data_IF_757254272714
#
_entry.id   IF_757254272714
#
_cell.length_a   1.000
_cell.length_b   1.000
_cell.length_c   1.000
_cell.angle_alpha   90.00
_cell.angle_beta   90.00
_cell.angle_gamma   90.00
#
_symmetry.space_group_name_H-M   'P 1'
#
loop_
_entity.id
_entity.type
_entity.pdbx_description
1 polymer ?
#
# COMPACT_ATOMS: atom_id res chain seq x y z
N UNK A 1 4.64 3.30 -15.24
CA UNK A 1 4.38 3.95 -13.99
C UNK A 1 5.63 3.58 -13.29
N UNK A 2 5.94 4.12 -12.77
CA UNK A 2 7.02 3.18 -11.54
C UNK A 2 6.43 3.62 -10.05
N UNK A 3 6.15 3.34 -9.31
CA UNK A 3 5.66 3.17 -7.78
C UNK A 3 6.76 2.72 -7.01
N UNK A 4 6.97 3.50 -5.91
CA UNK A 4 7.81 3.67 -5.13
C UNK A 4 7.60 2.77 -2.98
N UNK A 5 7.89 1.74 -2.91
CA UNK A 5 7.52 1.51 -1.67
C UNK A 5 8.08 2.02 -0.65
N UNK A 6 7.79 2.50 0.32
CA UNK A 6 8.44 3.44 1.79
C UNK A 6 7.80 2.41 2.82
N UNK A 7 9.13 1.89 3.72
CA UNK A 7 9.02 1.64 4.90
C UNK A 7 9.02 2.63 5.91
N UNK A 8 8.00 3.09 6.22
CA UNK A 8 7.87 4.56 7.33
C UNK A 8 8.16 3.87 9.15
N UNK A 9 7.82 2.49 8.96
CA UNK A 9 8.02 1.73 10.17
C UNK A 9 8.25 -0.01 9.43
N UNK A 10 9.66 -0.46 10.51
CA UNK A 10 10.05 -1.79 9.86
C UNK A 10 8.87 -3.06 10.21
N UNK A 11 8.15 -2.82 11.21
CA UNK A 11 7.06 -3.74 11.85
C UNK A 11 5.43 -3.73 10.87
N UNK A 12 5.56 -2.68 9.81
CA UNK A 12 4.59 -2.61 8.87
C UNK A 12 4.60 -4.05 7.98
N UNK A 13 5.87 -4.37 7.82
CA UNK A 13 5.71 -5.83 6.70
C UNK A 13 5.88 -5.06 5.23
N UNK A 14 6.69 -3.45 5.38
CA UNK A 14 6.64 -2.67 3.78
C UNK A 14 6.73 -3.61 2.76
N UNK A 15 8.08 -4.45 2.65
CA UNK A 15 8.51 -5.41 1.84
C UNK A 15 7.64 -6.70 1.11
N UNK A 16 6.63 -7.18 2.58
CA UNK A 16 5.72 -8.02 2.53
C UNK A 16 4.36 -7.50 1.09
N UNK A 17 3.83 -6.32 1.85
CA UNK A 17 2.88 -5.65 1.07
C UNK A 17 3.27 -4.95 -0.30
N UNK A 18 4.64 -4.56 -0.24
CA UNK A 18 5.01 -4.42 -1.90
C UNK A 18 5.09 -5.64 -2.47
N UNK A 19 5.43 -6.84 -2.26
CA UNK A 19 5.28 -7.95 -3.17
C UNK A 19 4.19 -8.53 -3.29
N UNK A 20 3.08 -7.94 -2.50
CA UNK A 20 1.62 -8.37 -2.50
C UNK A 20 1.15 -7.16 -3.73
N UNK A 21 1.72 -5.86 -3.66
CA UNK A 21 1.14 -5.33 -4.71
C UNK A 21 1.68 -5.47 -6.11
N UNK A 22 2.82 -6.10 -6.10
CA UNK A 22 3.52 -6.00 -7.38
C UNK A 22 3.14 -7.70 -8.06
N UNK A 23 3.04 -8.74 -7.30
CA UNK A 23 2.70 -10.11 -7.50
C UNK A 23 1.13 -9.75 -7.44
N UNK A 24 0.35 -9.03 -7.09
CA UNK A 24 -1.22 -8.87 -7.24
C UNK A 24 -1.14 -8.30 -8.67
N UNK A 25 -0.75 -7.40 -9.19
CA UNK A 25 -0.48 -6.41 -10.37
C UNK A 25 0.19 -7.62 -11.17
N UNK A 26 0.73 -8.66 -11.20
CA UNK A 26 1.03 -9.59 -12.41
C UNK A 26 0.32 -10.35 -12.18
N UNK A 27 -0.06 -11.69 -11.42
CA UNK A 27 -0.83 -12.61 -11.32
C UNK A 27 -2.18 -12.10 -11.17
N UNK A 28 -2.99 -11.17 -11.25
CA UNK A 28 -4.37 -10.24 -11.67
C UNK A 28 -4.85 -9.83 -12.52
N UNK A 29 -4.70 -10.39 -13.62
CA UNK A 29 -4.76 -10.00 -14.99
C UNK A 29 -5.95 -8.89 -15.49
N UNK A 30 -7.03 -9.62 -15.05
CA UNK A 30 -8.49 -8.80 -15.33
C UNK A 30 -8.10 -7.42 -14.04
N UNK A 31 -8.01 -7.92 -12.64
CA UNK A 31 -7.80 -6.88 -11.64
C UNK A 31 -6.94 -5.61 -12.53
N UNK A 32 -5.59 -5.93 -12.88
CA UNK A 32 -4.74 -5.04 -13.21
C UNK A 32 -4.89 -4.23 -14.64
N UNK A 33 -6.02 -4.82 -15.58
CA UNK A 33 -6.52 -4.23 -16.57
C UNK A 33 -7.50 -3.57 -15.79
N UNK A 34 -8.79 -3.77 -15.07
CA UNK A 34 -9.84 -2.62 -14.45
C UNK A 34 -8.44 -1.50 -13.78
N UNK A 35 -7.73 -1.89 -12.76
CA UNK A 35 -7.23 -0.63 -12.22
C UNK A 35 -6.18 -0.11 -13.73
N UNK A 36 -6.69 0.03 -14.87
CA UNK A 36 -5.49 -0.11 -16.12
C UNK A 36 -3.92 0.36 -15.48
N UNK A 37 -3.33 -0.83 -15.05
CA UNK A 37 -1.70 -0.77 -15.42
C UNK A 37 -1.22 -1.45 -16.13
N UNK A 38 -0.43 -0.95 -17.16
CA UNK A 38 0.02 -1.52 -18.34
C UNK A 38 1.01 -1.83 -18.10
N UNK A 39 1.97 -0.99 -17.32
CA UNK A 39 3.45 -1.30 -17.09
C UNK A 39 3.71 -0.84 -15.82
N UNK A 40 4.40 -1.46 -14.82
CA UNK A 40 4.26 -1.01 -13.16
C UNK A 40 5.91 -1.66 -13.27
N UNK A 41 6.53 -0.54 -12.46
CA UNK A 41 8.16 -0.92 -11.96
C UNK A 41 7.48 -0.75 -10.69
N UNK A 42 7.94 -1.67 -9.79
CA UNK A 42 7.59 -1.62 -8.09
C UNK A 42 9.20 -1.72 -7.39
N UNK A 43 9.69 -0.58 -6.52
CA UNK A 43 11.06 -0.89 -5.92
C UNK A 43 10.40 -0.57 -4.12
N UNK A 44 11.35 -1.10 -3.55
CA UNK A 44 11.55 -1.46 -2.05
C UNK A 44 12.30 -0.26 -1.89
N UNK A 45 12.04 0.88 -1.04
CA UNK A 45 13.61 1.73 -0.37
C UNK A 45 13.70 1.64 0.80
N UNK A 46 12.99 1.13 1.69
CA UNK A 46 12.89 0.20 2.91
C UNK A 46 12.68 1.68 3.82
N UNK A 47 13.81 1.51 4.67
CA UNK A 47 13.49 3.13 5.63
C UNK A 47 14.28 4.14 4.64
N UNK A 48 13.20 5.58 4.57
CA UNK A 48 14.09 6.77 3.87
C UNK A 48 15.27 6.93 4.09
N UNK A 49 16.29 7.74 3.60
CA UNK A 49 17.69 8.57 3.70
C UNK A 49 16.81 10.09 3.09
N UNK A 50 17.58 11.20 3.16
CA UNK A 50 17.66 12.22 2.72
C UNK A 50 18.15 12.33 1.09
N UNK A 51 19.21 11.30 0.69
CA UNK A 51 19.30 10.84 -0.47
C UNK A 51 17.59 10.30 -1.78
N UNK A 52 17.33 9.73 -0.84
CA UNK A 52 16.47 8.61 -1.34
C UNK A 52 15.25 9.55 -1.92
N UNK A 53 14.97 10.92 -1.05
CA UNK A 53 14.02 12.16 -1.15
C UNK A 53 14.11 12.82 -2.79
N UNK A 54 15.29 12.86 -3.31
CA UNK A 54 15.50 13.46 -4.79
C UNK A 54 15.14 12.12 -5.74
N UNK A 55 15.34 10.91 -5.49
CA UNK A 55 15.11 10.07 -6.12
C UNK A 55 13.16 9.82 -6.22
N UNK A 56 12.53 9.93 -4.84
CA UNK A 56 11.10 9.79 -4.26
C UNK A 56 10.40 10.58 -5.10
N UNK A 57 10.79 11.62 -5.64
CA UNK A 57 10.42 13.26 -6.27
C UNK A 57 10.34 12.72 -7.83
N UNK A 58 10.87 11.60 -8.49
CA UNK A 58 10.29 11.51 -10.10
C UNK A 58 9.80 10.11 -10.36
N UNK A 59 9.39 9.76 -8.87
CA UNK A 59 8.49 8.73 -9.33
C UNK A 59 7.00 8.67 -9.68
N UNK A 60 6.15 8.02 -10.11
CA UNK A 60 5.15 8.53 -10.51
C UNK A 60 3.96 8.21 -9.75
N UNK A 61 4.10 7.32 -8.25
CA UNK A 61 3.62 6.99 -6.96
C UNK A 61 4.28 6.46 -5.98
N UNK A 62 3.90 7.29 -4.95
CA UNK A 62 4.62 6.99 -3.85
C UNK A 62 3.79 6.14 -2.74
N UNK A 63 3.50 4.93 -2.05
CA UNK A 63 3.25 3.86 -1.77
C UNK A 63 3.61 4.05 0.24
N UNK A 64 3.13 4.70 0.71
CA UNK A 64 4.13 5.02 2.09
C UNK A 64 3.28 3.98 3.18
N UNK A 65 3.69 3.10 3.93
CA UNK A 65 3.64 1.85 4.70
C UNK A 65 4.00 2.05 5.97
N UNK A 66 2.85 2.09 6.82
CA UNK A 66 2.68 2.54 8.24
C UNK A 66 1.69 1.51 8.77
N UNK A 67 1.79 1.85 10.36
CA UNK A 67 0.81 1.08 11.28
C UNK A 67 0.07 2.76 12.03
N UNK A 68 -0.93 2.11 12.39
CA UNK A 68 -1.89 2.74 12.72
C UNK A 68 -1.51 2.93 14.77
N UNK A 69 -0.09 3.67 14.76
CA UNK A 69 1.04 4.08 15.79
C UNK A 69 0.45 6.01 15.44
N UNK A 70 0.18 6.38 16.22
CA UNK A 70 0.02 8.20 15.99
C UNK A 70 1.46 8.74 16.03
N UNK A 71 2.21 8.18 16.36
CA UNK A 71 3.69 8.58 16.48
C UNK A 71 4.25 8.49 15.25
N UNK A 72 4.04 7.69 14.18
CA UNK A 72 4.93 7.65 12.90
C UNK A 72 3.59 8.45 12.00
N UNK A 73 2.44 8.87 11.90
CA UNK A 73 1.88 9.64 11.56
C UNK A 73 2.53 11.16 11.66
N UNK A 74 2.62 11.35 12.96
CA UNK A 74 2.85 12.92 13.50
C UNK A 74 3.85 13.02 12.60
N UNK A 75 5.03 12.09 12.42
CA UNK A 75 6.77 12.42 12.23
C UNK A 75 6.60 12.36 10.33
N UNK A 76 5.54 11.64 10.19
CA UNK A 76 5.18 11.86 8.01
C UNK A 76 4.77 13.16 7.70
N UNK A 77 3.71 13.67 9.00
CA UNK A 77 3.03 15.09 8.99
C UNK A 77 3.50 16.23 8.86
N UNK A 78 4.71 16.12 9.99
CA UNK A 78 5.24 16.94 10.25
C UNK A 78 6.37 17.31 8.71
N UNK A 79 6.84 16.31 8.44
CA UNK A 79 7.67 15.97 7.36
C UNK A 79 6.58 16.53 5.66
N UNK A 80 6.17 16.93 5.85
CA UNK A 80 4.88 17.05 4.76
C UNK A 80 5.47 17.73 3.22
N UNK A 81 6.23 18.79 3.55
CA UNK A 81 6.64 19.34 2.64
C UNK A 81 8.04 18.60 2.10
N UNK A 82 8.10 17.76 2.46
CA UNK A 82 8.97 16.91 1.71
C UNK A 82 8.33 15.70 0.79
N UNK A 83 7.04 15.29 0.91
CA UNK A 83 6.16 14.46 0.05
C UNK A 83 5.20 15.30 -0.87
N UNK A 84 5.77 15.81 -1.64
CA UNK A 84 4.75 16.62 -2.20
C UNK A 84 4.64 16.26 -3.72
N UNK A 85 4.11 14.45 -3.71
CA UNK A 85 4.20 13.49 -4.47
C UNK A 85 2.72 13.05 -4.53
N UNK A 86 2.26 12.42 -5.53
CA UNK A 86 1.17 11.72 -5.76
C UNK A 86 1.09 10.43 -4.81
N UNK A 87 0.64 10.24 -3.31
CA UNK A 87 0.90 9.60 -2.02
C UNK A 87 -0.63 8.43 -2.41
N UNK A 88 -0.55 7.18 -1.42
CA UNK A 88 -0.94 6.29 -1.29
C UNK A 88 -0.46 5.26 0.26
N UNK A 89 -1.51 5.61 1.32
CA UNK A 89 -1.26 5.21 2.44
C UNK A 89 -1.26 3.52 2.94
N UNK A 90 -0.99 2.92 3.12
CA UNK A 90 -0.51 1.27 3.16
C UNK A 90 -0.77 1.19 4.52
N UNK A 91 -1.76 0.63 5.21
CA UNK A 91 -1.50 -0.04 6.15
C UNK A 91 -1.55 -0.99 6.88
N UNK A 92 -0.57 -1.54 6.59
CA UNK A 92 0.34 -2.76 7.51
C UNK A 92 -0.12 -3.18 8.40
N UNK A 93 -0.44 -5.10 8.59
CA UNK A 93 -1.19 -5.66 9.92
C UNK A 93 -2.57 -5.25 10.17
N UNK A 94 -3.30 -4.72 9.48
CA UNK A 94 -4.63 -3.98 9.98
C UNK A 94 -5.74 -5.02 10.60
N UNK A 95 -6.45 -4.20 12.01
CA UNK A 95 -7.25 -5.23 12.19
C UNK A 95 -8.78 -4.74 11.78
N UNK A 96 -9.72 -5.32 11.34
CA UNK A 96 -11.28 -4.69 11.24
C UNK A 96 -11.50 -4.28 12.43
N UNK A 97 -11.27 -4.53 14.12
CA UNK A 97 -11.43 -3.42 15.01
C UNK A 97 -11.01 -2.55 15.14
N UNK A 98 -10.17 -1.88 14.09
CA UNK A 98 -9.53 -0.49 13.93
C UNK A 98 -10.02 0.40 13.15
N UNK A 99 -10.82 -0.05 12.53
CA UNK A 99 -11.76 0.71 11.39
C UNK A 99 -12.61 2.37 11.41
N UNK A 100 -12.66 2.29 13.02
CA UNK A 100 -12.91 3.83 13.58
C UNK A 100 -11.68 4.54 13.81
N UNK A 101 -10.44 3.81 14.27
CA UNK A 101 -8.83 4.88 14.04
C UNK A 101 -8.93 4.97 12.88
N UNK A 102 -8.70 4.50 11.70
CA UNK A 102 -8.42 4.24 10.45
C UNK A 102 -9.51 5.51 9.59
N UNK A 103 -10.80 5.70 10.05
CA UNK A 103 -11.65 6.77 10.19
C UNK A 103 -11.45 8.21 10.81
N UNK A 104 -11.00 7.97 11.94
CA UNK A 104 -10.54 9.25 13.04
C UNK A 104 -9.03 9.52 12.22
N UNK A 105 -8.02 8.29 11.83
CA UNK A 105 -6.88 9.14 11.25
C UNK A 105 -7.19 9.55 9.61
N UNK A 106 -7.82 9.42 8.90
CA UNK A 106 -8.59 10.17 7.61
C UNK A 106 -8.74 11.39 8.04
N UNK A 107 -9.67 11.97 8.56
CA UNK A 107 -10.12 13.26 8.78
C UNK A 107 -9.04 14.31 9.67
N UNK A 108 -8.45 13.66 10.50
CA UNK A 108 -7.05 13.89 11.28
C UNK A 108 -6.23 14.75 10.23
N UNK A 109 -5.89 13.87 9.53
CA UNK A 109 -4.45 14.44 8.26
C UNK A 109 -5.17 14.64 7.37
N UNK A 110 -6.46 14.89 7.20
CA UNK A 110 -7.65 15.25 6.00
C UNK A 110 -7.01 14.04 4.49
N UNK A 111 -6.92 13.20 4.93
CA UNK A 111 -6.67 12.54 3.39
C UNK A 111 -7.67 11.17 3.46
N UNK A 112 -8.27 11.48 1.81
CA UNK A 112 -9.12 10.80 1.25
C UNK A 112 -9.22 9.24 1.54
N UNK A 113 -10.43 9.09 2.28
CA UNK A 113 -10.14 7.57 2.69
C UNK A 113 -9.76 6.28 1.61
N UNK A 114 -9.81 6.92 0.14
CA UNK A 114 -9.72 6.10 -1.23
C UNK A 114 -7.66 6.04 -1.23
N UNK A 115 -7.32 6.90 -0.92
CA UNK A 115 -5.96 6.97 -0.45
C UNK A 115 -5.67 6.22 0.70
N UNK A 116 -6.04 5.46 1.40
CA UNK A 116 -5.85 4.90 2.11
C UNK A 116 -5.86 3.48 1.99
N UNK A 117 -5.03 2.72 2.02
CA UNK A 117 -5.02 1.23 1.55
C UNK A 117 -4.70 0.18 2.87
N UNK A 118 -5.56 -0.27 3.44
CA UNK A 118 -5.12 -1.33 5.00
C UNK A 118 -5.09 -2.76 3.96
N UNK A 119 -3.98 -3.26 4.66
CA UNK A 119 -3.60 -4.82 4.33
C UNK A 119 -4.10 -5.58 5.76
N UNK A 120 -4.94 -6.36 5.54
CA UNK A 120 -5.25 -6.94 6.89
C UNK A 120 -4.43 -8.21 7.20
N UNK A 121 -4.07 -8.15 8.44
CA UNK A 121 -3.26 -9.06 8.78
C UNK A 121 -3.83 -10.67 8.35
N UNK A 122 -3.02 -11.76 7.35
CA UNK A 122 -3.58 -12.85 7.04
C UNK A 122 -2.09 -13.49 7.78
N UNK A 123 -2.39 -14.36 8.49
CA UNK A 123 -0.98 -15.69 8.49
C UNK A 123 -0.89 -16.78 8.09
N UNK A 124 -1.59 -16.37 6.90
CA UNK A 124 -1.19 -17.76 5.68
C UNK A 124 -0.31 -17.05 4.80
N UNK A 125 -1.03 -15.16 4.39
CA UNK A 125 -0.23 -14.29 3.71
C UNK A 125 1.47 -14.50 4.26
N UNK A 126 1.21 -14.16 5.61
CA UNK A 126 2.66 -13.93 6.44
C UNK A 126 3.52 -15.58 6.53
N UNK A 127 3.13 -16.39 6.37
CA UNK A 127 3.64 -17.83 6.22
C UNK A 127 4.29 -17.96 4.51
N UNK A 128 3.14 -17.51 3.49
CA UNK A 128 3.45 -17.70 2.60
C UNK A 128 4.92 -16.54 2.02
N UNK A 129 4.91 -15.15 2.12
CA UNK A 129 5.61 -14.51 2.51
C UNK A 129 7.33 -15.23 2.83
N UNK A 130 7.09 -15.55 4.38
CA UNK A 130 8.18 -16.06 4.90
C UNK A 130 8.70 -17.40 3.91
N UNK A 131 7.72 -18.56 3.42
CA UNK A 131 8.12 -18.96 2.66
C UNK A 131 8.78 -19.13 1.57
N UNK A 132 8.61 -17.76 0.37
CA UNK A 132 8.60 -17.58 -0.15
C UNK A 132 7.79 -17.72 -1.46
N UNK A 133 6.29 -18.11 -1.17
CA UNK A 133 5.46 -19.27 -1.92
C UNK A 133 4.25 -18.21 -1.92
N UNK A 134 4.59 -16.64 -1.60
CA UNK A 134 3.21 -15.44 -1.92
C UNK A 134 2.58 -15.50 -3.43
N UNK A 135 2.93 -16.03 -4.38
CA UNK A 135 2.51 -16.35 -5.92
C UNK A 135 1.66 -17.48 -5.76
N UNK A 136 2.10 -18.55 -4.98
CA UNK A 136 0.96 -19.93 -4.57
C UNK A 136 -0.05 -18.89 -3.80
N UNK A 137 0.04 -18.49 -2.74
CA UNK A 137 -0.96 -18.44 -1.76
C UNK A 137 -1.77 -16.72 -2.82
N UNK A 138 -1.70 -16.32 -3.24
CA UNK A 138 -2.11 -15.03 -4.25
C UNK A 138 -3.02 -16.30 -5.56
N UNK A 139 -2.74 -17.49 -5.86
CA UNK A 139 -3.47 -18.55 -6.64
C UNK A 139 -4.50 -19.03 -5.78
N UNK A 140 -4.27 -19.74 -4.24
CA UNK A 140 -5.25 -20.16 -3.63
C UNK A 140 -6.29 -19.25 -2.90
N UNK A 141 -6.02 -18.13 -2.77
CA UNK A 141 -6.91 -16.98 -2.04
C UNK A 141 -7.80 -16.68 -3.22
N UNK A 142 -7.74 -16.75 -4.55
CA UNK A 142 -9.02 -16.73 -5.50
C UNK A 142 -9.81 -18.07 -5.20
N UNK A 143 -9.52 -19.21 -4.88
CA UNK A 143 -10.45 -20.31 -4.68
C UNK A 143 -10.92 -20.68 -3.41
N UNK A 144 -10.53 -19.79 -1.89
CA UNK A 144 -10.77 -20.47 -0.88
C UNK A 144 -11.90 -19.35 -0.07
N UNK A 145 -13.18 -19.97 0.05
CA UNK A 145 -14.08 -18.83 0.64
C UNK A 145 -14.11 -18.81 2.01
N UNK A 146 -13.14 -18.23 2.96
CA UNK A 146 -13.12 -17.48 4.53
C UNK A 146 -13.72 -15.86 4.07
N UNK A 147 -13.83 -16.05 5.63
CA UNK A 147 -13.99 -14.65 5.79
C UNK A 147 -12.24 -13.71 5.86
N UNK A 148 -11.99 -14.35 6.23
CA UNK A 148 -10.25 -13.35 6.31
C UNK A 148 -9.39 -13.47 5.07
N UNK A 149 -9.89 -14.28 4.29
CA UNK A 149 -9.60 -14.40 2.41
C UNK A 149 -10.76 -13.29 1.54
N UNK A 150 -11.23 -13.23 1.92
CA UNK A 150 -12.44 -12.60 1.59
C UNK A 150 -12.30 -10.93 1.64
N UNK A 151 -11.98 -10.80 2.98
CA UNK A 151 -11.24 -8.95 3.18
C UNK A 151 -10.45 -8.82 2.57
N UNK A 152 -9.39 -9.89 2.92
CA UNK A 152 -7.47 -9.72 2.17
C UNK A 152 -8.01 -9.02 0.64
N UNK A 153 -8.60 -10.48 -0.09
CA UNK A 153 -9.33 -10.19 -1.55
C UNK A 153 -9.30 -9.00 -1.99
N UNK A 154 -10.56 -8.12 -1.16
CA UNK A 154 -11.16 -7.00 -1.02
C UNK A 154 -9.86 -5.86 -0.94
N UNK A 155 -9.33 -6.18 0.41
CA UNK A 155 -8.04 -4.56 0.18
C UNK A 155 -7.75 -4.64 -0.79
N UNK A 156 -6.54 -6.25 -1.44
CA UNK A 156 -5.84 -5.93 -2.30
C UNK A 156 -6.25 -5.42 -3.97
N UNK A 157 -7.72 -5.37 -4.15
CA UNK A 157 -8.56 -4.87 -5.08
C UNK A 157 -8.47 -3.25 -4.79
N UNK A 158 -9.07 -2.92 -3.86
CA UNK A 158 -8.74 -1.81 -3.57
C UNK A 158 -7.20 -0.62 -3.60
N UNK A 159 -6.51 -1.77 -3.56
CA UNK A 159 -4.85 -1.14 -3.95
C UNK A 159 -4.36 -1.37 -4.79
N UNK A 160 -4.93 -2.18 -5.70
CA UNK A 160 -4.35 -2.08 -6.77
C UNK A 160 -5.20 -1.29 -7.77
N UNK A 161 -6.40 -0.93 -7.70
CA UNK A 161 -6.95 0.23 -7.88
C UNK A 161 -6.81 1.24 -7.86
N UNK A 162 -6.44 1.46 -6.59
CA UNK A 162 -5.47 3.33 -5.94
C UNK A 162 -4.32 3.36 -6.65
N UNK A 163 -3.38 2.38 -7.02
CA UNK A 163 -2.57 2.01 -7.93
C UNK A 163 -2.27 2.63 -9.06
N UNK A 164 -3.40 2.10 -9.63
CA UNK A 164 -4.10 2.34 -11.11
C UNK A 164 -4.52 3.66 -10.97
N UNK A 165 -5.45 4.31 -10.30
CA UNK A 165 -5.94 5.62 -10.54
C UNK A 165 -5.20 6.58 -9.87
N UNK A 166 -4.18 6.72 -8.86
CA UNK A 166 -3.18 7.54 -8.50
C UNK A 166 -2.00 7.48 -9.47
N UNK A 167 -1.69 6.45 -9.35
CA UNK A 167 -0.05 6.53 -10.41
C UNK A 167 -0.15 7.08 -12.48
N UNK A 168 -1.48 7.27 -12.71
CA UNK A 168 -1.36 8.08 -13.60
C UNK A 168 -1.66 10.00 -13.72
N UNK A 169 -1.95 10.36 -12.06
CA UNK A 169 -1.84 11.42 -11.68
C UNK A 169 -1.19 12.16 -10.74
N UNK A 170 0.35 11.93 -11.48
CA UNK A 170 1.97 12.38 -11.24
C UNK A 170 1.71 14.25 -10.74
N UNK A 171 1.81 14.80 -10.16
CA UNK A 171 1.63 15.84 -9.88
C UNK A 171 1.06 16.05 -8.81
N UNK A 172 -0.43 15.64 -8.65
CA UNK A 172 -1.36 15.54 -7.35
C UNK A 172 -0.54 16.15 -6.29
N UNK A 173 -0.59 17.44 -5.37
CA UNK A 173 -0.04 17.78 -4.24
C UNK A 173 -1.37 17.60 -3.15
N UNK A 174 -2.29 17.36 -3.26
CA UNK A 174 -3.82 17.48 -2.18
C UNK A 174 -3.96 15.61 -2.12
N UNK A 175 -4.18 15.44 -0.85
CA UNK A 175 -4.15 14.10 -0.10
C UNK A 175 -6.14 14.48 -0.01
N UNK A 176 -6.54 15.32 0.01
CA UNK A 176 -7.85 15.64 0.34
C UNK A 176 -8.56 15.80 -1.06
#
# INVERSE_FOLDING_TARGET
>A
MQVAFLGAEPKAGTSANMQLAAWGAFFHPVLRERAGIQKAEFTDFGQWSAADLKQISSWDLLAVNLSLTESTWEELFLNQSMFQNNIIFLIGKYHHSQKRELERFSRWYRISMERICPIPYNQRFQKAYESGRILSYLKWQQEEFCYENRVFGQCLKELLMAIGKYGKRKGDIYYG
#
